data_IF_161916928210
#
_entry.id   IF_161916928210
#
_cell.length_a   1.000
_cell.length_b   1.000
_cell.length_c   1.000
_cell.angle_alpha   90.00
_cell.angle_beta   90.00
_cell.angle_gamma   90.00
#
_symmetry.space_group_name_H-M   'P 1'
#
loop_
_entity.id
_entity.type
_entity.pdbx_description
1 polymer ?
#
# COMPACT_ATOMS: atom_id res chain seq x y z
N UNK A 1 -28.40 -3.15 3.62
CA UNK A 1 -27.88 -3.53 2.53
C UNK A 1 -26.92 -5.06 2.00
N UNK A 2 -26.85 -5.65 0.98
CA UNK A 2 -26.40 -6.30 0.61
C UNK A 2 -24.97 -6.04 0.22
N UNK A 3 -23.81 -6.16 0.95
CA UNK A 3 -22.67 -6.18 0.67
C UNK A 3 -21.16 -6.91 0.32
N UNK A 4 -21.15 -7.13 -0.49
CA UNK A 4 -20.13 -8.28 -1.60
C UNK A 4 -17.99 -7.99 -0.93
N UNK A 5 -18.18 -8.66 -0.48
CA UNK A 5 -16.63 -8.75 -0.14
C UNK A 5 -15.76 -9.80 -1.25
N UNK A 6 -14.83 -8.45 -1.96
CA UNK A 6 -14.10 -8.86 -3.07
C UNK A 6 -12.64 -8.79 -1.84
N UNK A 7 -11.80 -9.94 -2.15
CA UNK A 7 -10.65 -11.03 -1.82
C UNK A 7 -9.85 -11.55 -2.37
N UNK A 8 -8.65 -11.60 -2.14
CA UNK A 8 -7.61 -12.78 -2.60
C UNK A 8 -7.30 -13.56 -1.11
N UNK A 9 -7.29 -15.03 -1.03
CA UNK A 9 -6.98 -15.82 0.24
C UNK A 9 -5.74 -16.31 -0.12
N UNK A 10 -4.89 -16.27 0.74
CA UNK A 10 -3.45 -16.85 0.90
C UNK A 10 -3.42 -18.32 0.55
N UNK A 11 -2.66 -18.93 -0.79
CA UNK A 11 -2.96 -19.87 -0.92
C UNK A 11 -1.92 -21.23 0.29
N UNK A 12 -2.42 -22.13 0.36
CA UNK A 12 -1.83 -22.74 1.19
C UNK A 12 0.04 -23.17 0.95
N UNK A 13 -0.21 -23.26 -0.42
CA UNK A 13 1.21 -23.41 -0.97
C UNK A 13 2.05 -22.89 -2.19
N UNK A 14 3.16 -22.34 -1.99
CA UNK A 14 3.42 -21.55 -2.99
C UNK A 14 4.09 -21.93 -3.97
N UNK A 15 4.12 -21.86 -5.64
CA UNK A 15 4.65 -22.07 -6.59
C UNK A 15 5.95 -22.17 -6.57
N UNK A 16 6.85 -23.76 -6.89
CA UNK A 16 7.98 -23.73 -6.68
C UNK A 16 9.11 -22.85 -7.50
N UNK A 17 9.77 -22.53 -6.50
CA UNK A 17 11.09 -21.81 -7.08
C UNK A 17 10.45 -20.12 -7.23
N UNK A 18 9.52 -19.62 -6.01
CA UNK A 18 8.93 -18.38 -5.88
C UNK A 18 9.36 -18.01 -4.80
N UNK A 19 9.53 -16.58 -4.50
CA UNK A 19 10.08 -16.32 -3.19
C UNK A 19 8.93 -16.45 -2.42
N UNK A 20 9.78 -16.38 -0.97
CA UNK A 20 9.06 -17.00 0.26
C UNK A 20 7.65 -15.70 0.68
N UNK A 21 7.79 -15.20 0.07
CA UNK A 21 6.71 -13.68 0.38
C UNK A 21 5.27 -13.31 -1.09
N UNK A 22 5.56 -14.45 -1.97
CA UNK A 22 5.03 -14.25 -2.90
C UNK A 22 3.01 -14.17 -2.75
N UNK A 23 3.02 -14.62 -1.51
CA UNK A 23 1.69 -14.54 -0.93
C UNK A 23 1.59 -13.61 0.37
N UNK A 24 2.55 -12.87 0.38
CA UNK A 24 2.52 -11.91 1.37
C UNK A 24 1.59 -11.07 1.45
N UNK A 25 0.73 -10.30 0.13
CA UNK A 25 0.44 -9.30 0.10
C UNK A 25 -1.69 -10.16 0.05
N UNK A 26 -1.54 -11.75 0.03
CA UNK A 26 -2.87 -12.39 0.67
C UNK A 26 -3.30 -12.51 1.83
N UNK A 27 -4.81 -12.20 2.15
CA UNK A 27 -5.17 -12.30 3.15
C UNK A 27 -5.77 -13.49 3.96
N UNK A 28 -6.15 -13.74 4.90
CA UNK A 28 -6.43 -15.07 5.35
C UNK A 28 -8.01 -15.15 5.52
N UNK A 29 -8.22 -16.15 5.94
CA UNK A 29 -9.88 -16.15 6.27
C UNK A 29 -10.13 -15.90 7.34
N UNK A 30 -9.32 -15.77 8.51
CA UNK A 30 -9.55 -15.10 9.62
C UNK A 30 -10.23 -13.37 9.37
N UNK A 31 -9.06 -12.68 8.40
CA UNK A 31 -9.53 -11.20 7.96
C UNK A 31 -10.87 -11.20 7.69
N UNK A 32 -11.11 -12.33 6.32
CA UNK A 32 -12.19 -12.36 6.16
C UNK A 32 -13.61 -12.32 7.15
N UNK A 33 -13.39 -13.14 7.84
CA UNK A 33 -14.13 -13.59 8.83
C UNK A 33 -14.47 -12.18 10.12
N UNK A 34 -13.54 -11.30 10.11
CA UNK A 34 -13.30 -10.29 11.24
C UNK A 34 -14.44 -8.79 10.05
N UNK A 35 -13.95 -8.89 8.58
CA UNK A 35 -14.80 -8.05 8.12
C UNK A 35 -15.77 -8.50 7.89
N UNK A 36 -16.54 -9.63 7.92
CA UNK A 36 -17.64 -9.96 7.45
C UNK A 36 -18.20 -9.91 9.21
N UNK A 37 -17.72 -10.19 10.25
CA UNK A 37 -18.72 -9.26 11.20
C UNK A 37 -18.38 -8.20 11.66
N UNK A 38 -17.53 -7.52 11.11
CA UNK A 38 -18.02 -5.89 11.19
C UNK A 38 -19.22 -5.24 10.53
N UNK A 39 -19.09 -5.72 9.47
CA UNK A 39 -20.07 -5.57 8.53
C UNK A 39 -21.23 -5.77 8.72
N UNK A 40 -21.69 -7.39 9.38
CA UNK A 40 -22.55 -7.51 9.91
C UNK A 40 -23.35 -6.73 11.28
N UNK A 41 -22.09 -6.37 12.33
CA UNK A 41 -22.72 -6.06 13.34
C UNK A 41 -23.15 -4.45 13.04
N UNK A 42 -23.03 -3.81 11.77
CA UNK A 42 -23.32 -2.64 11.60
C UNK A 42 -24.51 -2.79 10.75
N UNK A 43 -25.04 -3.87 10.88
CA UNK A 43 -26.55 -4.17 10.09
C UNK A 43 -27.05 -4.94 8.67
N UNK A 44 -25.94 -4.90 8.37
CA UNK A 44 -25.59 -5.05 6.70
C UNK A 44 -25.80 -6.51 6.66
N UNK A 45 -25.88 -7.12 4.96
CA UNK A 45 -25.45 -8.69 5.31
C UNK A 45 -24.08 -8.43 4.26
N UNK A 46 -23.40 -9.84 4.85
CA UNK A 46 -21.98 -9.96 4.61
C UNK A 46 -21.65 -11.21 3.39
N UNK A 47 -21.36 -11.06 2.30
CA UNK A 47 -21.33 -11.94 1.31
C UNK A 47 -20.15 -11.89 0.79
N UNK A 48 -19.16 -12.79 1.29
CA UNK A 48 -17.69 -13.18 0.85
C UNK A 48 -18.26 -13.79 -0.72
N UNK A 49 -17.49 -13.17 -1.79
CA UNK A 49 -17.04 -13.30 -3.18
C UNK A 49 -16.22 -13.70 -3.99
N UNK A 50 -15.02 -13.44 -3.48
CA UNK A 50 -13.23 -13.96 -3.58
C UNK A 50 -13.02 -12.97 -4.75
N UNK A 51 -12.53 -13.43 -5.62
CA UNK A 51 -11.83 -12.72 -6.53
C UNK A 51 -11.91 -13.83 -8.48
N UNK A 52 -11.19 -12.70 -8.85
CA UNK A 52 -11.37 -13.34 -10.62
C UNK A 52 -12.44 -13.97 -11.14
N UNK A 53 -12.68 -15.01 -11.77
CA UNK A 53 -13.79 -15.31 -12.65
C UNK A 53 -14.90 -15.94 -11.51
N UNK A 54 -14.48 -16.39 -10.50
CA UNK A 54 -15.26 -16.50 -8.92
C UNK A 54 -16.50 -14.99 -9.13
N UNK A 55 -15.51 -14.33 -8.01
CA UNK A 55 -16.48 -12.79 -8.28
C UNK A 55 -17.17 -12.36 -9.69
N UNK A 56 -16.48 -12.36 -10.56
CA UNK A 56 -17.15 -12.14 -11.64
C UNK A 56 -18.77 -12.97 -12.03
N UNK A 57 -18.88 -14.01 -11.53
CA UNK A 57 -20.13 -15.44 -11.70
C UNK A 57 -20.92 -14.84 -10.65
N UNK A 58 -20.34 -14.49 -9.63
CA UNK A 58 -21.29 -13.81 -8.30
C UNK A 58 -22.26 -12.04 -8.34
N UNK A 59 -20.99 -11.63 -8.74
CA UNK A 59 -21.94 -10.19 -9.29
C UNK A 59 -22.45 -10.31 -10.49
N UNK A 60 -22.62 -11.24 -11.37
CA UNK A 60 -23.58 -11.54 -12.62
C UNK A 60 -25.01 -11.99 -12.31
N UNK A 61 -24.87 -13.07 -11.00
CA UNK A 61 -25.94 -13.96 -11.00
C UNK A 61 -27.03 -13.04 -9.50
N UNK A 62 -25.98 -12.30 -9.09
CA UNK A 62 -26.45 -11.71 -7.79
C UNK A 62 -25.82 -10.54 -7.32
N UNK A 63 -25.97 -8.93 -8.03
CA UNK A 63 -25.67 -7.72 -8.00
C UNK A 63 -25.41 -7.86 -6.78
N UNK A 64 -24.60 -7.27 -5.78
CA UNK A 64 -25.09 -6.46 -3.88
C UNK A 64 -25.23 -5.21 -4.54
N UNK A 65 -25.24 -4.64 -3.11
CA UNK A 65 -25.56 -2.89 -3.22
C UNK A 65 -24.36 -1.84 -3.00
N UNK A 66 -23.25 -2.92 -2.59
CA UNK A 66 -21.67 -2.63 -2.61
C UNK A 66 -20.36 -3.69 -2.50
N UNK A 67 -19.92 -3.52 -3.33
CA UNK A 67 -18.21 -4.16 -2.99
C UNK A 67 -17.83 -3.88 -2.19
N UNK A 68 -17.52 -3.96 -0.72
CA UNK A 68 -15.98 -4.08 -0.59
C UNK A 68 -14.81 -4.63 -0.79
N UNK A 69 -14.08 -3.91 -1.05
CA UNK A 69 -13.22 -4.72 -1.62
C UNK A 69 -11.72 -4.38 -1.53
N UNK A 70 -11.16 -5.49 -1.21
CA UNK A 70 -9.92 -6.04 -0.37
C UNK A 70 -9.06 -6.85 -1.40
N UNK A 71 -9.55 -6.68 -2.26
CA UNK A 71 -8.50 -8.13 -3.58
C UNK A 71 -7.45 -7.23 -4.42
N UNK A 72 -6.22 -7.39 -3.96
CA UNK A 72 -4.56 -7.15 -4.11
C UNK A 72 -4.89 -7.66 -5.77
N UNK A 73 -5.38 -8.53 -6.40
CA UNK A 73 -5.31 -9.13 -7.44
C UNK A 73 -3.57 -10.12 -7.90
N UNK A 74 -4.24 -11.24 -8.80
CA UNK A 74 -3.10 -12.86 -8.53
C UNK A 74 -2.22 -11.74 -10.06
N UNK A 75 -1.16 -12.07 -9.28
CA UNK A 75 0.30 -12.43 -11.05
C UNK A 75 0.68 -10.76 -10.85
N UNK A 76 2.09 -10.80 -11.85
CA UNK A 76 2.74 -9.52 -11.66
C UNK A 76 2.51 -8.43 -12.32
N UNK A 77 1.12 -8.11 -12.66
CA UNK A 77 0.43 -7.21 -13.71
C UNK A 77 1.00 -5.44 -12.73
N UNK A 78 1.15 -4.88 -13.38
CA UNK A 78 1.40 -3.66 -12.49
C UNK A 78 -0.02 -3.05 -12.40
N UNK A 79 -1.13 -3.50 -12.82
CA UNK A 79 -2.55 -2.76 -12.77
C UNK A 79 -3.57 -4.16 -11.84
N UNK A 80 -2.97 -4.62 -11.44
CA UNK A 80 -3.51 -6.16 -10.89
C UNK A 80 -4.75 -5.65 -9.61
N UNK A 81 -4.57 -4.85 -8.47
CA UNK A 81 -5.27 -4.02 -7.89
C UNK A 81 -6.53 -3.19 -8.93
N UNK A 82 -6.07 -2.87 -10.01
CA UNK A 82 -7.58 -1.87 -10.40
C UNK A 82 -8.43 -2.95 -11.07
N UNK A 83 -8.28 -4.42 -11.25
CA UNK A 83 -9.42 -5.64 -11.48
C UNK A 83 -10.71 -5.42 -11.10
N UNK A 84 -10.63 -5.06 -10.09
CA UNK A 84 -12.03 -5.47 -9.15
C UNK A 84 -12.99 -4.06 -8.98
N UNK A 85 -12.48 -3.12 -8.93
CA UNK A 85 -13.10 -1.59 -8.94
C UNK A 85 -13.26 -1.28 -10.68
N UNK A 86 -12.80 -1.93 -11.64
CA UNK A 86 -12.56 -1.79 -13.17
C UNK A 86 -14.52 -2.46 -13.32
N UNK A 87 -14.51 -3.90 -13.04
CA UNK A 87 -15.37 -4.71 -13.18
C UNK A 87 -17.10 -4.23 -12.88
N UNK A 88 -16.69 -3.63 -11.52
CA UNK A 88 -17.26 -3.20 -10.61
C UNK A 88 -18.28 -2.02 -11.40
N UNK A 89 -17.12 -1.17 -12.19
CA UNK A 89 -17.55 0.01 -12.94
C UNK A 89 -18.42 -0.24 -14.02
N UNK A 90 -17.68 -1.45 -14.67
CA UNK A 90 -18.35 -1.94 -15.64
C UNK A 90 -19.95 -2.52 -15.85
N UNK A 91 -20.13 -2.89 -14.65
CA UNK A 91 -21.40 -3.62 -14.24
C UNK A 91 -22.51 -2.52 -13.56
N UNK A 92 -22.29 -1.14 -12.96
CA UNK A 92 -22.52 -0.59 -12.60
C UNK A 92 -22.67 -0.83 -11.21
N UNK A 93 -22.19 -1.15 -10.31
CA UNK A 93 -21.84 -1.87 -8.91
C UNK A 93 -21.20 -0.71 -8.53
N UNK A 94 -21.87 -0.59 -6.78
CA UNK A 94 -20.86 0.72 -6.33
C UNK A 94 -19.50 -0.43 -5.48
N UNK A 95 -18.73 0.41 -5.33
CA UNK A 95 -17.49 -0.28 -5.02
C UNK A 95 -16.52 0.57 -3.63
N UNK A 96 -16.51 0.31 -2.47
CA UNK A 96 -15.04 0.96 -1.87
C UNK A 96 -13.92 1.23 -2.48
N UNK A 97 -12.98 2.52 -1.88
CA UNK A 97 -11.86 2.43 -2.05
C UNK A 97 -11.67 3.35 -3.55
N UNK A 98 -10.48 3.56 -3.48
CA UNK A 98 -10.06 4.21 -4.67
C UNK A 98 -10.62 3.53 -6.00
N UNK A 99 -10.72 4.26 -7.55
CA UNK A 99 -11.03 3.82 -8.74
C UNK A 99 -9.56 3.28 -9.56
N UNK A 100 -10.17 2.42 -10.66
CA UNK A 100 -9.07 1.79 -11.49
C UNK A 100 -7.94 2.76 -11.71
N UNK A 101 -8.01 3.74 -12.24
CA UNK A 101 -6.64 4.40 -12.11
C UNK A 101 -5.55 4.56 -10.81
N UNK A 102 -6.14 4.79 -10.03
CA UNK A 102 -5.50 5.30 -8.92
C UNK A 102 -4.91 4.30 -8.25
N UNK A 103 -5.63 2.78 -8.39
CA UNK A 103 -4.99 1.49 -7.73
C UNK A 103 -3.73 1.32 -8.45
N UNK A 104 -3.76 1.53 -9.95
CA UNK A 104 -2.97 1.12 -11.08
C UNK A 104 -1.94 2.10 -11.21
N UNK A 105 -1.80 2.92 -10.68
CA UNK A 105 -0.73 3.95 -10.38
C UNK A 105 -0.35 4.37 -8.83
N UNK A 106 -0.86 4.07 -8.21
CA UNK A 106 -0.46 3.69 -6.72
C UNK A 106 0.30 2.43 -6.57
N UNK A 107 -0.15 1.60 -7.07
CA UNK A 107 1.20 -0.07 -7.50
C UNK A 107 2.12 0.28 -7.75
N UNK A 108 2.52 1.20 -9.00
CA UNK A 108 3.59 1.34 -9.35
C UNK A 108 4.13 2.62 -8.77
N UNK A 109 5.29 2.18 -7.57
CA UNK A 109 6.24 3.53 -6.77
C UNK A 109 7.01 4.31 -8.08
N UNK A 110 7.35 4.23 -9.42
CA UNK A 110 7.84 5.11 -9.90
C UNK A 110 6.49 5.98 -10.54
N UNK A 111 5.55 5.16 -11.13
CA UNK A 111 4.68 6.14 -11.57
C UNK A 111 4.11 7.25 -10.55
N UNK A 112 4.09 6.49 -9.28
CA UNK A 112 3.55 7.40 -8.03
C UNK A 112 4.21 8.75 -7.84
N UNK A 113 5.77 8.78 -7.98
CA UNK A 113 6.68 9.91 -7.23
C UNK A 113 6.07 10.40 -8.25
N UNK A 114 6.47 9.89 -9.92
CA UNK A 114 6.11 11.25 -10.87
C UNK A 114 4.69 12.30 -10.94
N UNK A 115 3.85 11.57 -10.37
CA UNK A 115 2.37 12.15 -9.82
C UNK A 115 2.83 12.73 -9.33
N UNK A 116 2.97 12.38 -8.01
CA UNK A 116 2.99 13.59 -6.59
C UNK A 116 4.27 14.38 -6.48
N UNK A 117 5.10 14.76 -7.43
CA UNK A 117 6.14 15.64 -7.53
C UNK A 117 5.85 16.71 -7.28
N UNK A 118 5.67 17.30 -6.12
CA UNK A 118 4.72 19.17 -6.35
C UNK A 118 6.39 19.61 -5.02
N UNK A 119 5.60 21.13 -4.76
CA UNK A 119 6.26 21.74 -3.77
C UNK A 119 6.06 21.26 -2.44
N UNK A 120 4.43 20.69 -2.08
CA UNK A 120 4.27 20.10 -1.10
C UNK A 120 4.62 19.13 -0.39
N UNK A 121 5.18 17.93 -1.59
CA UNK A 121 5.40 16.91 -1.37
C UNK A 121 6.83 16.79 -1.46
N UNK A 122 7.80 16.25 -0.44
CA UNK A 122 9.33 16.22 -0.18
C UNK A 122 9.62 14.49 -0.75
N UNK A 123 9.99 14.14 -2.00
CA UNK A 123 10.67 13.20 -1.96
C UNK A 123 11.95 12.37 -1.71
N UNK A 124 12.39 11.28 -1.50
CA UNK A 124 13.69 10.89 -1.74
C UNK A 124 14.15 11.07 -2.90
N UNK A 125 15.53 11.32 -3.35
CA UNK A 125 15.74 10.98 -4.89
C UNK A 125 15.88 9.74 -5.45
N UNK A 126 15.59 9.50 -6.53
CA UNK A 126 15.64 8.04 -7.05
C UNK A 126 15.56 8.02 -8.66
N UNK A 127 16.09 6.69 -8.68
CA UNK A 127 16.21 5.70 -9.65
C UNK A 127 15.45 5.13 -10.20
N UNK A 128 14.85 4.54 -11.68
CA UNK A 128 14.58 3.34 -11.78
C UNK A 128 15.33 3.00 -12.59
N UNK A 129 15.71 1.09 -12.21
CA UNK A 129 16.69 0.31 -13.28
C UNK A 129 15.38 -0.85 -13.82
N UNK A 130 15.19 -0.48 -14.96
CA UNK A 130 14.25 -1.10 -15.92
C UNK A 130 14.90 -2.88 -16.45
N UNK A 131 13.97 -3.76 -15.45
CA UNK A 131 14.57 -4.71 -16.64
C UNK A 131 14.30 -5.13 -17.20
N UNK A 132 15.37 -5.76 -18.55
CA UNK A 132 15.35 -5.95 -19.97
C UNK A 132 13.89 -6.97 -19.90
N UNK A 133 13.59 -6.83 -20.92
CA UNK A 133 12.29 -8.11 -21.76
C UNK A 133 12.76 -9.43 -21.72
N UNK A 134 14.37 -9.92 -21.84
CA UNK A 134 14.62 -10.75 -22.20
C UNK A 134 15.73 -10.70 -21.09
N UNK A 135 15.70 -10.38 -20.25
CA UNK A 135 17.50 -10.30 -18.97
C UNK A 135 17.37 -12.25 -18.56
N UNK A 136 18.88 -12.61 -18.97
CA UNK A 136 19.14 -13.49 -18.63
C UNK A 136 20.46 -12.85 -17.48
N UNK A 137 20.63 -13.40 -16.38
CA UNK A 137 21.62 -13.32 -15.19
C UNK A 137 23.17 -13.85 -16.03
N UNK A 138 23.55 -13.04 -16.77
CA UNK A 138 25.25 -13.44 -17.17
C UNK A 138 26.28 -12.98 -16.25
N UNK A 139 25.75 -12.54 -15.19
CA UNK A 139 26.82 -12.09 -13.81
C UNK A 139 27.94 -10.92 -13.86
N UNK A 140 27.49 -10.20 -15.12
CA UNK A 140 27.67 -8.83 -15.11
C UNK A 140 26.99 -7.70 -14.59
N UNK A 141 27.69 -7.28 -13.18
CA UNK A 141 26.74 -6.03 -12.54
C UNK A 141 27.67 -4.61 -12.45
N UNK A 142 28.72 -4.84 -13.33
CA UNK A 142 29.85 -3.34 -13.14
C UNK A 142 29.20 -2.42 -13.21
N UNK A 143 28.30 -1.82 -14.69
CA UNK A 143 27.86 -0.95 -14.63
C UNK A 143 26.57 -0.19 -13.81
N UNK A 144 26.18 -1.07 -12.87
CA UNK A 144 25.10 -0.52 -12.18
C UNK A 144 25.74 0.47 -10.70
N UNK A 145 26.64 0.63 -10.09
CA UNK A 145 27.79 1.05 -9.57
C UNK A 145 27.80 2.68 -10.41
N UNK A 146 28.36 2.39 -11.52
CA UNK A 146 28.27 3.87 -12.51
C UNK A 146 27.00 4.62 -12.91
N UNK A 147 26.19 4.06 -12.78
CA UNK A 147 24.79 4.51 -13.33
C UNK A 147 23.99 5.27 -11.81
N UNK A 148 24.44 4.49 -10.73
CA UNK A 148 23.74 5.08 -9.51
C UNK A 148 24.63 6.40 -9.10
N UNK A 149 26.22 6.16 -8.94
CA UNK A 149 26.92 7.53 -9.18
C UNK A 149 26.51 9.01 -10.47
N UNK A 150 26.68 8.58 -11.25
CA UNK A 150 25.97 9.20 -12.33
C UNK A 150 24.45 9.97 -11.93
N UNK A 151 23.39 9.39 -11.55
CA UNK A 151 22.35 9.74 -10.96
C UNK A 151 22.34 10.63 -9.95
N UNK A 152 23.86 11.34 -9.22
CA UNK A 152 23.74 11.83 -8.25
C UNK A 152 23.53 11.46 -6.52
N UNK A 153 22.77 10.09 -6.99
CA UNK A 153 22.71 9.32 -5.70
C UNK A 153 23.67 9.00 -5.08
N UNK A 154 23.51 8.60 -3.50
CA UNK A 154 24.58 8.58 -2.75
C UNK A 154 24.27 7.37 -1.43
N UNK A 155 25.22 6.67 -1.15
CA UNK A 155 25.04 5.76 -0.48
C UNK A 155 24.36 6.12 1.14
N UNK A 156 23.83 4.94 2.19
CA UNK A 156 22.91 4.26 1.77
C UNK A 156 21.86 4.40 0.56
N UNK A 157 21.49 3.76 -0.24
CA UNK A 157 20.03 3.86 -0.78
C UNK A 157 19.31 2.52 -0.64
N UNK A 158 18.17 2.31 -1.03
CA UNK A 158 17.19 1.47 -0.63
C UNK A 158 16.63 0.58 -1.77
N UNK A 159 16.89 -0.65 -2.01
CA UNK A 159 16.20 -0.96 -3.66
C UNK A 159 14.79 -1.89 -3.41
N UNK A 160 14.13 -1.64 -4.08
CA UNK A 160 12.67 -1.78 -4.48
C UNK A 160 11.96 -2.34 -5.30
N UNK A 161 11.31 -3.96 -5.46
CA UNK A 161 10.70 -4.00 -6.56
C UNK A 161 9.20 -2.80 -6.68
N UNK A 162 9.06 -2.40 -8.02
CA UNK A 162 8.80 -1.41 -8.49
C UNK A 162 7.11 -1.42 -8.51
N UNK A 163 6.44 -2.42 -8.59
CA UNK A 163 5.14 -2.87 -8.43
C UNK A 163 4.53 -3.94 -7.37
N UNK A 164 5.14 -3.71 -6.23
CA UNK A 164 4.92 -5.00 -4.86
C UNK A 164 4.64 -3.98 -4.07
N UNK A 165 3.32 -4.41 -2.72
CA UNK A 165 3.09 -4.00 -1.84
C UNK A 165 3.74 -4.55 -0.09
N UNK A 166 2.74 -4.82 0.61
CA UNK A 166 2.77 -5.25 2.00
C UNK A 166 4.57 -5.27 2.24
N UNK A 167 5.59 -4.75 2.02
CA UNK A 167 7.08 -4.71 2.51
C UNK A 167 7.35 -6.28 1.64
N UNK A 168 6.51 -6.76 0.29
CA UNK A 168 6.99 -7.53 -0.76
C UNK A 168 8.33 -7.09 -1.58
N UNK A 169 9.47 -8.31 -1.94
CA UNK A 169 10.42 -7.95 -1.82
C UNK A 169 11.49 -6.42 -1.35
N UNK A 170 11.18 -6.10 0.39
CA UNK A 170 11.68 -5.22 0.67
C UNK A 170 12.73 -5.93 2.05
N UNK A 171 13.92 -6.54 1.73
CA UNK A 171 14.17 -7.38 2.94
C UNK A 171 15.28 -6.59 3.86
N UNK A 172 16.07 -6.59 4.59
CA UNK A 172 17.22 -6.02 5.51
C UNK A 172 18.75 -6.32 4.82
N UNK A 173 18.62 -7.06 3.14
CA UNK A 173 19.74 -6.92 1.91
C UNK A 173 19.43 -5.65 1.23
N UNK A 174 17.94 -5.36 0.67
CA UNK A 174 18.00 -4.23 0.34
C UNK A 174 18.31 -3.06 0.67
N UNK A 175 18.94 -2.60 1.55
CA UNK A 175 19.56 -1.62 2.30
C UNK A 175 21.00 -1.89 1.59
N UNK A 176 21.44 -1.05 0.09
CA UNK A 176 22.75 -0.91 0.29
C UNK A 176 23.46 -0.14 0.41
N UNK A 177 25.02 -0.17 1.06
CA UNK A 177 25.96 0.51 1.40
C UNK A 177 26.88 0.84 1.09
N UNK A 178 27.47 -0.12 0.51
CA UNK A 178 28.50 -0.26 -0.53
C UNK A 178 28.18 -0.47 -2.31
N UNK A 179 28.91 0.15 -3.34
CA UNK A 179 28.77 0.29 -4.68
C UNK A 179 28.91 -1.47 -4.94
N UNK A 180 29.43 -2.45 -4.29
CA UNK A 180 29.53 -4.13 -4.42
C UNK A 180 28.12 -4.98 -4.20
N UNK A 181 27.41 -4.48 -3.47
CA UNK A 181 26.17 -4.75 -3.24
C UNK A 181 25.03 -4.48 -4.04
N UNK A 182 24.69 -3.68 -5.22
CA UNK A 182 23.90 -2.71 -6.17
C UNK A 182 23.86 -3.98 -6.83
N UNK A 183 24.32 -4.71 -7.61
CA UNK A 183 24.39 -5.56 -8.70
C UNK A 183 23.54 -7.22 -8.46
N UNK A 184 24.20 -7.79 -7.28
CA UNK A 184 23.92 -8.44 -6.43
C UNK A 184 21.97 -8.33 -5.81
N UNK A 185 22.40 -7.24 -5.63
CA UNK A 185 20.73 -6.86 -4.58
C UNK A 185 19.42 -6.64 -6.10
N UNK A 186 20.01 -5.60 -6.96
CA UNK A 186 18.79 -5.71 -8.06
C UNK A 186 18.59 -6.67 -8.96
N UNK A 187 19.97 -7.59 -9.42
CA UNK A 187 20.14 -8.90 -10.37
C UNK A 187 18.80 -9.96 -9.36
N UNK A 188 18.97 -10.24 -7.85
CA UNK A 188 18.01 -10.63 -6.98
C UNK A 188 16.28 -10.09 -7.10
N UNK A 189 16.27 -9.17 -7.33
CA UNK A 189 14.78 -8.58 -7.18
C UNK A 189 14.12 -8.30 -8.84
N UNK A 190 14.99 -8.72 -9.54
CA UNK A 190 14.45 -9.04 -10.79
C UNK A 190 14.43 -10.06 -11.61
N UNK A 191 14.74 -11.19 -10.71
CA UNK A 191 14.92 -12.66 -10.92
C UNK A 191 13.76 -12.81 -9.95
N UNK A 192 13.51 -12.69 -8.67
CA UNK A 192 12.65 -13.39 -7.85
C UNK A 192 10.78 -12.45 -8.32
N UNK A 193 11.10 -11.30 -8.87
CA UNK A 193 9.84 -10.55 -8.78
C UNK A 193 9.43 -10.28 -10.61
N UNK A 194 10.82 -9.98 -11.53
CA UNK A 194 10.64 -10.12 -12.61
C UNK A 194 10.03 -8.84 -13.44
N UNK A 195 10.11 -7.62 -12.70
CA UNK A 195 9.98 -6.22 -12.83
C UNK A 195 10.96 -5.25 -12.55
N UNK A 196 10.87 -4.53 -12.80
CA UNK A 196 12.16 -3.00 -12.77
C UNK A 196 12.22 -2.69 -11.06
N UNK A 197 13.09 -2.09 -11.18
CA UNK A 197 13.81 -2.65 -9.43
C UNK A 197 14.07 -0.15 -9.21
N UNK A 198 12.99 0.05 -8.42
CA UNK A 198 13.10 1.75 -8.11
C UNK A 198 14.53 1.56 -6.87
N UNK A 199 15.31 2.61 -7.11
CA UNK A 199 16.58 2.74 -5.92
C UNK A 199 16.50 3.98 -5.45
N UNK A 200 16.13 4.34 -4.37
CA UNK A 200 15.94 5.51 -3.86
C UNK A 200 16.94 5.71 -2.47
N UNK A 201 17.23 6.78 -2.42
CA UNK A 201 18.44 7.49 -1.20
C UNK A 201 17.22 7.42 0.35
N UNK A 202 18.44 6.67 0.84
CA UNK A 202 17.50 5.96 2.20
C UNK A 202 17.50 7.09 3.35
N UNK A 203 16.52 7.22 3.37
CA UNK A 203 15.98 8.72 4.58
C UNK A 203 16.20 7.75 5.99
N UNK A 204 17.30 8.04 6.50
CA UNK A 204 17.83 8.06 7.97
C UNK A 204 16.74 9.14 8.84
N UNK A 205 16.01 8.17 9.82
CA UNK A 205 15.14 9.11 10.51
C UNK A 205 13.66 8.10 11.13
N UNK A 206 12.86 9.08 11.34
CA UNK A 206 11.88 8.48 12.38
C UNK A 206 11.02 7.52 10.99
N UNK A 207 10.17 6.55 11.42
CA UNK A 207 9.21 5.81 10.03
C UNK A 207 7.59 6.00 11.02
N UNK A 208 6.96 6.66 9.71
CA UNK A 208 6.07 6.89 10.55
C UNK A 208 4.70 6.74 9.27
N UNK A 209 3.28 6.46 9.69
CA UNK A 209 2.41 5.78 8.91
C UNK A 209 1.07 6.54 9.43
N UNK A 210 0.44 7.23 8.35
CA UNK A 210 -0.67 7.80 8.37
C UNK A 210 -1.86 7.59 7.62
N UNK A 211 -3.46 7.45 8.56
CA UNK A 211 -4.17 6.63 7.80
C UNK A 211 -5.25 8.29 7.68
N UNK A 212 -5.97 7.84 6.36
CA UNK A 212 -6.50 9.15 5.56
C UNK A 212 -7.94 8.46 5.60
N UNK A 213 -9.24 8.93 5.58
CA UNK A 213 -10.55 8.71 5.54
C UNK A 213 -11.48 9.50 4.86
N UNK A 214 -12.30 9.74 3.96
CA UNK A 214 -13.35 9.84 3.84
C UNK A 214 -12.80 10.46 2.46
N UNK A 215 -13.80 11.51 1.67
CA UNK A 215 -14.28 12.32 0.51
C UNK A 215 -13.78 13.62 0.52
N UNK A 216 -14.53 14.55 1.06
CA UNK A 216 -14.71 15.65 0.62
C UNK A 216 -15.42 16.32 2.03
N UNK A 217 -15.08 15.95 3.12
CA UNK A 217 -13.76 16.50 3.59
C UNK A 217 -13.07 14.95 3.72
N UNK A 218 -11.85 14.96 3.30
CA UNK A 218 -10.97 14.19 3.71
C UNK A 218 -10.12 14.42 5.10
N UNK A 219 -9.97 13.57 6.18
CA UNK A 219 -9.60 14.12 7.11
C UNK A 219 -8.47 12.83 7.69
N UNK A 220 -7.35 13.10 7.84
CA UNK A 220 -6.41 12.48 9.11
C UNK A 220 -7.00 12.04 10.23
N UNK A 221 -7.48 10.47 10.03
CA UNK A 221 -7.90 9.78 11.66
C UNK A 221 -6.91 9.72 12.60
N UNK A 222 -5.46 9.27 12.44
CA UNK A 222 -4.10 9.51 12.83
C UNK A 222 -2.73 8.85 12.27
N UNK A 223 -2.10 8.74 13.13
CA UNK A 223 -0.51 8.74 12.70
C UNK A 223 -0.07 7.53 13.51
N UNK A 224 1.10 7.03 13.09
CA UNK A 224 1.43 6.22 13.94
C UNK A 224 3.43 6.45 14.02
N UNK A 225 3.98 6.42 14.93
CA UNK A 225 5.64 5.47 14.59
C UNK A 225 5.89 4.66 14.85
N UNK A 226 7.02 3.66 13.71
CA UNK A 226 6.99 2.48 14.38
C UNK A 226 8.68 2.57 15.00
N UNK A 227 9.19 2.13 15.73
CA UNK A 227 10.09 2.12 16.78
C UNK A 227 10.51 0.94 16.83
N UNK A 228 11.65 0.27 16.68
CA UNK A 228 12.57 -0.33 16.58
C UNK A 228 12.81 -1.14 18.12
N UNK A 229 12.36 -1.85 19.01
CA UNK A 229 12.71 -1.91 20.02
C UNK A 229 14.40 -2.17 20.88
N UNK A 230 14.88 -2.81 19.42
CA UNK A 230 16.45 -2.47 19.58
C UNK A 230 17.31 -1.24 18.89
N UNK A 231 17.48 -0.20 19.20
CA UNK A 231 18.73 0.73 18.68
C UNK A 231 19.43 0.39 17.16
N UNK A 232 18.28 0.30 16.00
CA UNK A 232 19.13 -0.04 15.05
C UNK A 232 19.55 1.07 13.89
N UNK A 233 20.66 1.72 13.70
CA UNK A 233 20.93 2.67 12.43
C UNK A 233 20.59 2.49 11.45
N UNK A 234 20.14 3.16 10.92
CA UNK A 234 19.73 2.97 8.90
C UNK A 234 18.20 2.07 9.23
N UNK A 235 17.50 2.42 10.57
CA UNK A 235 16.58 1.13 10.43
C UNK A 235 15.66 0.81 8.98
N UNK A 236 15.24 -0.47 8.78
CA UNK A 236 14.18 -0.39 7.70
C UNK A 236 13.07 -1.18 8.50
N UNK A 237 11.31 -0.94 8.31
CA UNK A 237 10.58 -1.57 7.86
C UNK A 237 10.59 -2.83 7.46
N UNK A 238 11.47 -3.46 7.13
CA UNK A 238 11.59 -4.86 6.08
C UNK A 238 10.34 -5.80 6.48
N UNK A 239 10.69 -6.67 5.46
CA UNK A 239 9.49 -7.98 5.63
C UNK A 239 9.67 -9.08 6.68
N UNK A 240 11.04 -9.14 7.44
CA UNK A 240 11.58 -9.80 8.17
C UNK A 240 11.12 -9.01 9.80
N UNK A 241 10.98 -7.74 9.81
CA UNK A 241 10.47 -6.91 10.75
C UNK A 241 9.17 -7.19 11.11
N UNK A 242 8.54 -6.79 9.39
CA UNK A 242 6.95 -7.01 9.79
C UNK A 242 6.35 -8.43 10.48
N UNK A 243 7.23 -9.30 9.96
CA UNK A 243 6.55 -11.01 10.34
C UNK A 243 7.17 -10.76 11.88
N UNK A 244 7.60 -10.41 12.32
CA UNK A 244 8.04 -10.68 13.63
C UNK A 244 8.01 -9.31 14.67
N UNK A 245 7.30 -8.55 14.32
CA UNK A 245 7.17 -7.29 14.51
C UNK A 245 6.80 -6.90 16.18
N UNK A 246 5.72 -7.96 16.72
CA UNK A 246 5.77 -8.03 18.24
C UNK A 246 7.32 -8.05 18.98
N UNK A 247 8.11 -8.81 18.45
CA UNK A 247 9.18 -8.76 19.25
C UNK A 247 10.32 -7.36 18.85
N UNK A 248 10.12 -7.04 17.83
CA UNK A 248 11.00 -5.94 16.59
C UNK A 248 10.79 -4.71 16.94
N UNK A 249 9.56 -4.40 17.00
CA UNK A 249 9.46 -3.18 17.40
C UNK A 249 7.98 -2.75 18.29
N UNK A 250 8.07 -1.38 18.09
CA UNK A 250 6.75 -0.71 19.11
C UNK A 250 6.18 0.21 18.62
N UNK A 251 4.89 0.66 18.79
CA UNK A 251 3.85 1.73 18.11
C UNK A 251 4.03 2.86 19.07
N UNK A 252 3.89 4.14 18.65
CA UNK A 252 3.71 5.60 19.25
C UNK A 252 2.40 6.48 18.50
N UNK A 253 1.57 6.24 18.76
CA UNK A 253 0.41 6.73 18.44
C UNK A 253 -0.40 8.02 19.07
N UNK A 254 -0.50 9.08 19.31
CA UNK A 254 0.56 9.94 18.18
C UNK A 254 1.53 10.21 18.46
N UNK A 255 2.59 10.01 17.06
CA UNK A 255 3.89 10.44 17.28
C UNK A 255 4.68 11.06 17.84
N UNK A 256 5.68 11.50 18.85
CA UNK A 256 5.89 12.50 19.77
C UNK A 256 6.78 13.00 19.03
N UNK A 257 6.14 13.91 17.69
CA UNK A 257 7.26 14.63 17.06
C UNK A 257 6.48 15.77 17.03
N UNK A 258 7.52 16.90 17.15
CA UNK A 258 6.82 18.65 17.14
C UNK A 258 5.69 19.25 16.44
N UNK A 259 4.94 19.93 16.89
CA UNK A 259 3.97 19.89 16.11
C UNK A 259 3.65 20.50 14.35
N UNK A 260 4.68 21.53 14.43
CA UNK A 260 5.12 21.58 13.16
C UNK A 260 5.79 20.35 11.97
N UNK A 261 6.16 19.64 12.68
CA UNK A 261 6.37 18.51 11.70
C UNK A 261 4.97 17.83 11.40
N UNK A 262 3.91 17.66 12.72
CA UNK A 262 2.97 16.67 12.36
C UNK A 262 1.96 17.78 11.20
N UNK A 263 2.19 18.78 11.27
CA UNK A 263 1.11 19.56 10.37
C UNK A 263 2.10 19.49 9.20
N UNK A 264 3.19 19.76 9.13
CA UNK A 264 3.81 19.20 7.32
C UNK A 264 3.57 17.97 7.39
N UNK A 265 3.59 16.90 8.09
CA UNK A 265 3.30 15.36 7.62
C UNK A 265 1.73 15.53 6.95
N UNK A 266 0.72 16.15 8.01
CA UNK A 266 -0.57 15.71 7.76
C UNK A 266 -0.97 16.61 6.00
N UNK A 267 -0.05 18.02 6.39
CA UNK A 267 -0.70 18.86 4.65
C UNK A 267 -0.12 17.97 3.46
N UNK A 268 1.36 17.36 3.92
CA UNK A 268 1.61 16.39 2.95
C UNK A 268 0.63 15.38 2.37
N UNK A 269 0.07 14.30 3.55
CA UNK A 269 -0.55 13.47 3.44
C UNK A 269 -1.61 13.75 2.63
N UNK A 270 -2.51 14.79 3.03
CA UNK A 270 -3.68 15.50 2.38
C UNK A 270 -3.36 15.88 0.71
N UNK A 271 -2.67 16.46 0.75
CA UNK A 271 -1.79 16.80 -0.84
C UNK A 271 -2.11 15.62 -1.65
N UNK A 272 -1.09 14.76 -1.39
CA UNK A 272 -0.96 13.31 -2.23
C UNK A 272 -1.99 12.40 -2.59
N UNK A 273 -2.65 12.49 -0.87
CA UNK A 273 -4.20 11.55 -1.00
C UNK A 273 -4.85 12.56 -2.45
N UNK A 274 -5.23 13.56 -2.60
CA UNK A 274 -6.30 15.25 -3.49
C UNK A 274 -5.14 14.26 -5.30
N UNK A 275 -3.48 14.77 -4.93
CA UNK A 275 -3.07 14.22 -6.60
C UNK A 275 -3.55 13.25 -6.49
N UNK A 276 -2.99 11.94 -6.10
CA UNK A 276 -3.57 10.69 -6.52
C UNK A 276 -5.23 10.45 -6.53
N UNK A 277 -5.50 11.28 -6.59
CA UNK A 277 -7.76 11.13 -6.37
C UNK A 277 -8.08 10.07 -5.52
N UNK A 278 -7.46 9.74 -4.51
CA UNK A 278 -7.90 8.89 -3.58
C UNK A 278 -8.89 8.72 -3.35
N UNK A 279 -10.57 7.64 -3.08
CA UNK A 279 -11.14 7.76 -2.60
C UNK A 279 -11.94 7.01 -1.16
N UNK A 280 -12.30 7.26 -0.50
CA UNK A 280 -12.82 6.87 0.57
C UNK A 280 -11.91 6.31 2.16
N UNK A 281 -10.48 5.91 1.69
CA UNK A 281 -9.55 5.17 2.57
C UNK A 281 -8.20 5.40 2.15
N UNK A 282 -6.75 5.49 2.47
CA UNK A 282 -5.89 5.24 2.47
C UNK A 282 -4.30 5.30 3.43
N UNK A 283 -3.39 4.39 3.58
CA UNK A 283 -2.69 4.71 4.11
C UNK A 283 -1.56 5.35 3.38
N UNK A 284 -0.68 6.14 4.07
CA UNK A 284 0.49 6.83 3.43
C UNK A 284 1.56 6.56 4.82
N UNK A 285 2.90 6.07 3.81
CA UNK A 285 4.44 5.85 4.61
C UNK A 285 5.38 7.00 4.28
N UNK A 286 5.79 7.76 5.51
CA UNK A 286 6.62 8.51 5.10
C UNK A 286 8.34 8.29 6.39
N UNK A 287 9.17 8.88 6.12
CA UNK A 287 10.16 8.71 6.81
C UNK A 287 10.66 10.45 6.92
N UNK A 288 10.77 10.66 8.54
CA UNK A 288 11.14 11.95 9.07
C UNK A 288 12.62 12.27 9.00
N UNK A 289 13.18 13.67 8.56
CA UNK A 289 15.01 13.36 8.74
C UNK A 289 15.20 14.83 9.23
N UNK A 290 15.20 15.27 10.24
CA UNK A 290 15.51 16.73 10.49
C UNK A 290 14.31 17.17 10.32
N UNK A 291 13.33 16.85 10.92
CA UNK A 291 12.00 17.53 10.71
C UNK A 291 11.18 17.18 9.66
N UNK A 292 11.68 17.05 9.11
CA UNK A 292 11.01 17.13 6.94
C UNK A 292 10.73 15.52 6.97
N UNK A 293 9.27 15.92 6.89
CA UNK A 293 8.28 14.22 6.01
C UNK A 293 8.97 14.38 4.77
N UNK A 294 8.95 12.86 4.36
CA UNK A 294 9.38 12.32 3.39
C UNK A 294 8.48 11.64 2.73
N UNK A 295 7.47 11.10 1.77
CA UNK A 295 6.88 10.53 1.37
C UNK A 295 7.29 9.35 0.56
N UNK A 296 6.46 8.15 1.18
CA UNK A 296 7.78 6.98 0.52
C UNK A 296 6.73 6.52 -0.24
N UNK A 297 5.44 5.96 0.38
CA UNK A 297 4.36 4.85 -0.74
C UNK A 297 3.05 5.43 -0.10
N UNK A 298 2.10 5.33 -1.01
CA UNK A 298 0.45 5.24 -1.07
C UNK A 298 -0.32 4.26 -1.14
N UNK A 299 -1.24 3.85 0.18
CA UNK A 299 -1.68 2.28 -0.24
C UNK A 299 -3.48 3.03 0.05
N UNK A 300 -3.80 2.95 -1.01
CA UNK A 300 -5.09 2.98 -1.20
C UNK A 300 -6.12 1.86 -1.32
N UNK A 301 -5.64 0.66 -1.13
CA UNK A 301 -5.98 -0.67 -0.69
C UNK A 301 -5.53 -0.82 0.58
N UNK A 302 -5.29 -0.24 1.35
CA UNK A 302 -4.37 -0.48 2.79
C UNK A 302 -5.21 -2.38 3.36
N UNK A 303 -3.99 -2.72 4.18
CA UNK A 303 -4.70 -4.06 4.61
C UNK A 303 -5.95 -3.60 5.78
N UNK A 304 -6.50 -4.64 6.17
CA UNK A 304 -7.40 -4.08 6.76
C UNK A 304 -7.55 -5.30 7.76
N UNK A 305 -6.60 -6.58 8.33
CA UNK A 305 -6.55 -7.24 9.10
C UNK A 305 -6.69 -6.27 10.52
N UNK A 306 -7.42 -6.60 11.36
CA UNK A 306 -7.84 -5.94 13.06
C UNK A 306 -6.19 -5.84 13.90
N UNK A 307 -5.79 -7.48 13.76
CA UNK A 307 -4.74 -7.43 14.20
C UNK A 307 -3.39 -7.15 14.00
N UNK A 308 -3.13 -7.28 12.74
CA UNK A 308 -1.76 -7.18 11.79
C UNK A 308 -1.78 -5.68 11.32
N UNK A 309 -2.76 -5.07 10.46
CA UNK A 309 -2.32 -4.20 9.77
C UNK A 309 -2.42 -2.72 10.08
N UNK A 310 -1.46 -1.97 9.80
CA UNK A 310 -1.07 -0.70 9.99
C UNK A 310 -2.41 -0.16 10.03
N UNK A 311 -3.12 0.28 9.58
CA UNK A 311 -4.24 0.85 9.07
C UNK A 311 -5.30 0.69 10.23
N UNK A 312 -5.50 -0.53 10.77
CA UNK A 312 -6.32 -1.21 11.64
C UNK A 312 -5.69 -0.58 12.92
N UNK A 313 -4.39 -0.58 13.19
CA UNK A 313 -3.40 -0.66 14.54
C UNK A 313 -3.49 1.06 14.41
N UNK A 314 -3.61 2.22 13.74
CA UNK A 314 -3.47 3.42 14.05
C UNK A 314 -4.58 3.65 14.51
N UNK A 315 -6.19 3.22 13.80
CA UNK A 315 -7.25 3.50 14.41
C UNK A 315 -7.59 2.82 15.75
N UNK A 316 -7.31 1.63 16.14
CA UNK A 316 -6.88 1.19 17.33
C UNK A 316 -6.34 1.97 18.61
N UNK A 317 -4.96 2.99 18.32
CA UNK A 317 -4.23 3.64 18.65
C UNK A 317 -4.88 5.09 19.19
N UNK A 318 -5.65 5.13 17.96
CA UNK A 318 -6.50 6.50 18.25
C UNK A 318 -7.68 6.28 19.02
N UNK A 319 -7.98 5.46 19.23
CA UNK A 319 -9.20 5.05 19.99
C UNK A 319 -10.95 4.73 19.14
N UNK A 320 -10.64 4.30 17.86
CA UNK A 320 -11.62 4.41 17.00
C UNK A 320 -11.87 2.65 17.14
N UNK A 321 -12.67 1.91 16.78
CA UNK A 321 -13.14 0.56 17.07
C UNK A 321 -13.15 -0.20 16.08
N UNK A 322 -12.36 -0.75 15.57
CA UNK A 322 -12.38 -1.74 14.42
C UNK A 322 -13.89 -1.50 13.73
N UNK A 323 -14.67 -1.86 14.12
CA UNK A 323 -16.32 -1.71 13.58
C UNK A 323 -16.21 -0.54 12.67
N UNK A 324 -16.12 0.98 13.67
CA UNK A 324 -16.34 1.73 13.30
C UNK A 324 -15.68 2.43 12.12
N UNK A 325 -14.39 2.13 11.70
CA UNK A 325 -12.98 2.01 10.71
C UNK A 325 -13.98 1.73 9.54
N UNK A 326 -14.57 0.45 9.72
CA UNK A 326 -15.42 -0.13 8.56
C UNK A 326 -16.71 0.37 8.27
N UNK A 327 -17.31 0.83 9.45
CA UNK A 327 -18.30 1.50 9.67
C UNK A 327 -18.11 2.62 8.23
N UNK A 328 -16.99 4.00 8.75
CA UNK A 328 -16.55 5.14 8.33
C UNK A 328 -16.28 4.95 6.49
N UNK A 329 -15.73 3.66 6.05
CA UNK A 329 -15.42 3.57 4.96
C UNK A 329 -16.30 3.08 4.20
N UNK A 330 -17.68 2.30 4.45
CA UNK A 330 -19.00 2.17 3.71
C UNK A 330 -19.29 3.54 3.52
N UNK A 331 -19.53 4.17 4.95
CA UNK A 331 -20.51 5.15 4.72
C UNK A 331 -19.37 6.40 3.43
N UNK A 332 -18.68 6.61 3.46
CA UNK A 332 -17.57 7.28 2.68
C UNK A 332 -17.65 6.72 1.31
N UNK A 333 -17.98 5.65 1.05
CA UNK A 333 -18.11 4.88 -0.22
C UNK A 333 -19.51 5.45 -0.70
N UNK A 334 -20.69 5.49 0.40
CA UNK A 334 -22.34 5.50 0.08
C UNK A 334 -22.38 6.62 -0.62
N UNK A 335 -21.86 7.69 0.57
CA UNK A 335 -22.13 9.57 0.65
C UNK A 335 -21.31 9.27 -1.04
N UNK A 336 -20.27 9.23 -1.41
CA UNK A 336 -19.71 9.54 -2.42
C UNK A 336 -20.83 9.07 -4.06
N UNK A 337 -21.30 7.65 -3.79
CA UNK A 337 -22.29 7.31 -4.95
C UNK A 337 -23.28 7.93 -4.89
N UNK A 338 -24.04 8.73 -3.69
CA UNK A 338 -25.60 9.48 -3.80
C UNK A 338 -24.94 10.95 -4.43
N UNK A 339 -23.29 11.11 -4.50
CA UNK A 339 -23.14 12.56 -4.78
C UNK A 339 -22.81 12.30 -6.44
N UNK A 340 -22.64 11.59 -6.78
CA UNK A 340 -22.43 11.16 -8.27
C UNK A 340 -23.30 11.26 -8.86
N UNK A 341 -24.68 10.35 -8.14
CA UNK A 341 -26.27 10.23 -9.02
C UNK A 341 -26.72 11.13 -9.30
N UNK A 342 -26.65 12.54 -8.20
CA UNK A 342 -27.40 14.04 -8.05
C UNK A 342 -26.58 14.57 -9.43
N UNK A 343 -25.15 14.39 -9.72
CA UNK A 343 -24.80 15.29 -10.69
C UNK A 343 -24.67 14.39 -11.73
N UNK A 344 -25.10 13.52 -12.00
CA UNK A 344 -25.19 12.31 -13.01
C UNK A 344 -26.56 12.01 -13.50
N UNK A 345 -28.39 13.03 -13.13
CA UNK A 345 -29.00 11.84 -13.51
C UNK A 345 -29.85 11.59 -14.86
N UNK A 346 -28.97 10.03 -14.71
CA UNK A 346 -29.95 9.38 -16.08
C UNK A 346 -28.92 8.68 -16.57
N UNK A 347 -27.84 8.32 -15.96
CA UNK A 347 -26.73 7.15 -16.74
C UNK A 347 -27.01 6.00 -15.28
#
# INVERSE_FOLDING_TARGET
MKIGIAFDLRPQTAPAGSPDDIHEEFDTSATIDFLAEAIRSLGHEAIPMGNGPELLRALLASPPDLVFNIAEGHGVSRNREARVPAVCEMLGIPCTGSDPLTLAAALDKDVTRRLVECEEVRLPAAILLERPPHYEDDGHYDEFPATIAESGLTLPVIAKPVCEGSSKGIRDRCLIRTPAEIGPVVVSLWNDYRQSVLIEEFIDGDEVTIGLIGNAPTRVFGSMRIVPRTPTPQFVYSLEVKRDWENRVSYECPPPLPAKVMNALEESALAVFAIMQCRDVARLDYRIRDGVPYFIEINPLPGINPLTSDLCLIGKLSGIAYRDLIGEIIDAAMARYASDRERAPGR
#
